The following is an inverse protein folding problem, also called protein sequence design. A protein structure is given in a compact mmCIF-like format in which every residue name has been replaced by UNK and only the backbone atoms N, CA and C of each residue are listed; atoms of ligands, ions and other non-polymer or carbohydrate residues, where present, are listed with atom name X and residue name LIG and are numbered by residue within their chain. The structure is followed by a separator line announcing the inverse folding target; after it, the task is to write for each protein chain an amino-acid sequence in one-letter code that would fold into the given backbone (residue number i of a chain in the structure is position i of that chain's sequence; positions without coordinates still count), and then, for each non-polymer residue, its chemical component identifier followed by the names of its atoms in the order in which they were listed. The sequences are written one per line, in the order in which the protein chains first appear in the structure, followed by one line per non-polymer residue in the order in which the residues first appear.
data_IF_386553256909
#
_entry.id   IF_386553256909
#
_cell.length_a   1.000
_cell.length_b   1.000
_cell.length_c   1.000
_cell.angle_alpha   90.00
_cell.angle_beta   90.00
_cell.angle_gamma   90.00
#
_symmetry.space_group_name_H-M   'P 1'
#
loop_
_entity.id
_entity.type
_entity.pdbx_description
1 polymer ?
#
# COMPACT_ATOMS: atom_id res chain seq x y z
N UNK A 1 -28.83 -49.89 -14.99
CA UNK A 1 -29.49 -48.84 -13.92
C UNK A 1 -28.33 -48.53 -12.80
N UNK A 2 -27.83 -46.92 -13.69
CA UNK A 2 -26.61 -46.32 -13.34
C UNK A 2 -27.00 -45.09 -12.56
N UNK A 3 -28.13 -44.70 -12.40
CA UNK A 3 -28.89 -43.02 -11.76
C UNK A 3 -28.46 -43.13 -10.38
N UNK A 4 -28.04 -44.01 -9.54
CA UNK A 4 -27.84 -43.86 -8.22
C UNK A 4 -26.31 -42.76 -8.24
N UNK A 5 -25.65 -43.74 -8.89
CA UNK A 5 -24.16 -43.42 -9.05
C UNK A 5 -23.58 -41.46 -9.99
N UNK A 6 -24.45 -41.63 -10.63
CA UNK A 6 -25.11 -40.15 -11.57
C UNK A 6 -25.40 -39.00 -10.89
N UNK A 7 -26.25 -39.45 -10.24
CA UNK A 7 -26.36 -38.52 -8.98
C UNK A 7 -25.74 -37.91 -7.55
N UNK A 8 -25.11 -38.86 -7.56
CA UNK A 8 -23.95 -38.99 -6.55
C UNK A 8 -22.63 -37.76 -7.11
N UNK A 9 -22.20 -37.84 -8.27
CA UNK A 9 -21.59 -37.41 -9.51
C UNK A 9 -21.90 -36.27 -9.25
N UNK A 10 -23.23 -35.79 -9.73
CA UNK A 10 -23.99 -34.03 -9.73
C UNK A 10 -23.64 -33.73 -8.53
N UNK A 11 -24.24 -34.24 -7.38
CA UNK A 11 -24.57 -33.61 -5.97
C UNK A 11 -22.98 -33.15 -5.82
N UNK A 12 -21.65 -34.14 -5.67
CA UNK A 12 -20.39 -33.72 -5.26
C UNK A 12 -19.97 -32.63 -6.91
N UNK A 13 -20.08 -32.58 -7.52
CA UNK A 13 -19.75 -31.67 -8.88
C UNK A 13 -20.50 -30.48 -8.17
N UNK A 14 -21.34 -30.89 -7.95
CA UNK A 14 -21.93 -29.18 -7.41
C UNK A 14 -21.67 -28.55 -6.22
N UNK A 15 -21.13 -29.59 -5.26
CA UNK A 15 -20.51 -28.67 -4.40
C UNK A 15 -19.23 -28.13 -3.99
N UNK A 16 -18.57 -28.66 -5.27
CA UNK A 16 -16.77 -28.32 -5.56
C UNK A 16 -16.88 -27.50 -5.88
N UNK A 17 -17.80 -27.19 -6.95
CA UNK A 17 -18.47 -25.60 -8.10
C UNK A 17 -18.59 -24.36 -6.68
N UNK A 18 -19.85 -24.88 -6.24
CA UNK A 18 -20.19 -23.97 -5.00
C UNK A 18 -18.67 -23.50 -3.97
N UNK A 19 -18.02 -24.40 -3.04
CA UNK A 19 -16.63 -24.32 -3.08
C UNK A 19 -16.04 -23.24 -3.70
N UNK A 20 -15.52 -23.62 -4.87
CA UNK A 20 -14.74 -23.34 -5.35
C UNK A 20 -15.22 -21.88 -5.72
N UNK A 21 -16.25 -21.48 -6.47
CA UNK A 21 -17.06 -20.16 -6.69
C UNK A 21 -16.98 -19.30 -4.74
N UNK A 22 -17.22 -19.70 -3.99
CA UNK A 22 -16.87 -18.99 -3.04
C UNK A 22 -15.61 -18.83 -2.24
N UNK A 23 -14.50 -19.77 -2.85
CA UNK A 23 -13.15 -19.72 -2.69
C UNK A 23 -12.60 -18.34 -2.99
N UNK A 24 -13.19 -18.09 -4.21
CA UNK A 24 -12.55 -16.98 -5.35
C UNK A 24 -13.44 -15.54 -4.98
N UNK A 25 -14.55 -15.88 -4.26
CA UNK A 25 -15.58 -14.47 -4.27
C UNK A 25 -14.42 -14.08 -2.73
N UNK A 26 -14.01 -14.97 -1.84
CA UNK A 26 -13.03 -14.63 -0.33
C UNK A 26 -11.98 -13.99 -0.88
N UNK A 27 -11.15 -14.33 -2.05
CA UNK A 27 -9.71 -14.00 -2.55
C UNK A 27 -10.31 -12.62 -3.00
N UNK A 28 -11.21 -12.45 -3.74
CA UNK A 28 -11.59 -11.36 -4.46
C UNK A 28 -11.97 -10.06 -2.76
N UNK A 29 -12.80 -10.29 -2.11
CA UNK A 29 -12.47 -9.83 -0.83
C UNK A 29 -11.40 -9.03 -0.27
N UNK A 30 -10.71 -10.09 0.17
CA UNK A 30 -9.49 -9.83 0.68
C UNK A 30 -8.49 -9.02 -0.32
N UNK A 31 -8.22 -9.28 -1.71
CA UNK A 31 -8.24 -8.48 -2.69
C UNK A 31 -8.74 -7.11 -2.89
N UNK A 32 -9.69 -6.59 -2.64
CA UNK A 32 -10.23 -5.93 -2.40
C UNK A 32 -10.07 -4.87 -1.24
N UNK A 33 -10.15 -5.37 -0.12
CA UNK A 33 -9.44 -5.16 1.08
C UNK A 33 -8.40 -4.33 1.09
N UNK A 34 -7.23 -5.42 1.15
CA UNK A 34 -6.17 -5.00 0.92
C UNK A 34 -5.65 -3.61 -0.37
N UNK A 35 -6.00 -3.73 -0.87
CA UNK A 35 -6.09 -2.35 -2.40
C UNK A 35 -6.27 -1.15 -1.76
N UNK A 36 -7.78 -1.39 -1.10
CA UNK A 36 -8.56 0.00 -0.56
C UNK A 36 -7.76 0.29 0.91
N UNK A 37 -7.54 -0.49 1.77
CA UNK A 37 -6.68 -0.10 2.78
C UNK A 37 -5.31 0.77 2.24
N UNK A 38 -4.61 0.07 1.37
CA UNK A 38 -3.45 0.82 0.80
C UNK A 38 -3.55 2.35 -0.10
N UNK A 39 -4.92 2.44 -0.68
CA UNK A 39 -5.13 3.49 -1.23
C UNK A 39 -5.96 4.67 -0.20
N UNK A 40 -6.10 3.99 1.20
CA UNK A 40 -6.36 5.04 1.80
C UNK A 40 -5.28 5.01 2.87
N UNK A 41 -4.76 4.60 3.15
CA UNK A 41 -3.48 4.84 3.91
C UNK A 41 -2.48 5.99 3.39
N UNK A 42 -2.33 5.79 1.84
CA UNK A 42 -1.97 6.51 0.72
C UNK A 42 -2.27 8.11 1.27
N UNK A 43 -3.91 8.34 1.25
CA UNK A 43 -4.40 9.58 0.98
C UNK A 43 -4.25 9.92 2.24
N UNK A 44 -4.54 9.56 3.20
CA UNK A 44 -4.91 9.86 4.22
C UNK A 44 -3.03 10.46 5.01
N UNK A 45 -1.71 10.09 4.25
CA UNK A 45 -0.85 10.18 5.01
C UNK A 45 -0.23 11.72 3.96
N UNK A 46 -1.13 11.91 2.72
CA UNK A 46 -0.60 12.83 2.26
C UNK A 46 -1.63 14.36 1.60
N UNK A 47 -2.81 13.79 2.87
CA UNK A 47 -3.30 14.78 3.12
C UNK A 47 -3.04 15.61 4.99
N UNK A 48 -2.36 14.46 5.31
CA UNK A 48 -1.68 15.15 6.40
C UNK A 48 -1.23 16.43 6.45
N UNK A 49 -1.12 17.32 7.48
CA UNK A 49 -0.50 18.89 8.13
C UNK A 49 1.05 18.17 8.10
N UNK A 50 2.11 18.54 7.50
CA UNK A 50 2.28 19.80 6.74
C UNK A 50 2.12 19.99 5.25
N UNK A 51 1.74 18.51 4.96
CA UNK A 51 2.13 18.76 3.29
C UNK A 51 1.11 18.75 2.77
N UNK A 52 -0.27 18.52 3.27
CA UNK A 52 -1.57 19.00 2.55
C UNK A 52 -2.06 18.91 1.25
N UNK A 53 -1.42 18.00 0.29
CA UNK A 53 -1.27 17.53 -0.90
C UNK A 53 -2.73 17.67 -1.64
N UNK A 54 -2.86 18.40 -2.49
CA UNK A 54 -4.44 18.49 -3.51
C UNK A 54 -4.53 16.75 -4.53
N UNK A 55 -5.63 16.62 -4.64
CA UNK A 55 -5.61 15.37 -5.40
C UNK A 55 -4.98 15.31 -6.70
N UNK A 56 -4.50 16.21 -7.42
CA UNK A 56 -4.19 15.94 -8.56
C UNK A 56 -2.37 16.04 -8.34
N UNK A 57 -1.73 16.61 -7.41
CA UNK A 57 -0.53 16.16 -6.61
C UNK A 57 -0.19 14.99 -6.22
N UNK A 58 -1.22 14.34 -5.52
CA UNK A 58 -1.18 12.95 -5.02
C UNK A 58 -1.07 12.36 -6.25
N UNK A 59 -1.80 12.07 -7.58
CA UNK A 59 -1.78 11.33 -8.47
C UNK A 59 0.00 11.17 -9.16
N UNK A 60 0.75 12.65 -8.88
CA UNK A 60 2.15 13.08 -9.11
C UNK A 60 3.18 11.70 -7.75
N UNK A 61 2.03 11.63 -7.02
CA UNK A 61 3.19 10.96 -5.87
C UNK A 61 3.57 9.74 -5.82
N UNK A 62 4.08 8.78 -5.98
CA UNK A 62 4.34 7.55 -5.96
C UNK A 62 4.84 6.51 -4.65
N UNK A 63 3.74 5.82 -4.35
CA UNK A 63 4.20 5.28 -3.05
C UNK A 63 5.00 3.25 -3.34
N UNK A 64 6.24 2.70 -2.44
CA UNK A 64 6.15 1.43 -3.04
C UNK A 64 6.49 1.07 -1.84
N UNK A 65 5.40 -0.11 -1.63
CA UNK A 65 5.78 -1.23 -0.15
C UNK A 65 6.42 -2.37 -0.97
N UNK A 66 7.49 -1.89 0.00
CA UNK A 66 8.38 -3.79 0.06
C UNK A 66 8.14 -4.56 1.16
N UNK A 67 7.63 -5.99 1.01
CA UNK A 67 7.60 -6.83 1.60
C UNK A 67 8.73 -7.48 2.97
N UNK A 68 10.27 -7.16 1.96
CA UNK A 68 11.23 -7.61 2.84
C UNK A 68 12.66 -7.11 2.39
N UNK A 69 13.24 -6.02 3.46
CA UNK A 69 12.57 -5.58 4.84
C UNK A 69 11.25 -4.89 4.49
N UNK A 70 10.29 -4.91 5.85
CA UNK A 70 9.31 -3.93 5.30
C UNK A 70 9.29 -2.57 5.46
N UNK A 71 9.11 -2.29 4.41
CA UNK A 71 9.61 -0.35 3.94
C UNK A 71 8.51 0.74 3.14
N UNK A 72 7.94 1.28 3.56
CA UNK A 72 7.23 2.26 2.87
C UNK A 72 7.73 3.08 2.36
N UNK A 73 8.11 3.44 0.64
CA UNK A 73 8.99 4.52 0.42
C UNK A 73 7.70 5.74 -0.51
N UNK A 74 8.07 6.64 -0.21
CA UNK A 74 7.13 7.63 -0.58
C UNK A 74 7.91 8.50 -1.33
N UNK A 75 7.62 8.65 -2.75
CA UNK A 75 8.41 9.66 -3.55
C UNK A 75 7.63 10.43 -3.78
N UNK A 76 7.85 12.18 -3.23
CA UNK A 76 7.02 13.14 -3.29
C UNK A 76 8.12 13.95 -4.47
N UNK A 77 7.70 14.84 -5.47
CA UNK A 77 8.59 15.71 -5.87
C UNK A 77 8.82 17.09 -5.19
N UNK A 78 10.11 17.33 -5.41
CA UNK A 78 10.83 18.54 -4.59
C UNK A 78 9.48 19.73 -4.65
N UNK A 79 8.90 20.19 -6.03
CA UNK A 79 8.50 21.15 -6.26
C UNK A 79 7.62 21.38 -4.93
N UNK A 80 6.81 20.27 -4.34
CA UNK A 80 5.65 20.33 -3.85
C UNK A 80 6.00 20.55 -2.15
N UNK A 81 7.20 20.46 -1.47
CA UNK A 81 7.72 20.53 -0.18
C UNK A 81 9.07 20.77 -0.16
N UNK A 82 9.82 21.57 0.77
CA UNK A 82 10.45 21.90 1.40
C UNK A 82 11.33 20.81 2.64
N UNK A 83 12.89 20.64 2.79
CA UNK A 83 13.03 19.21 3.47
C UNK A 83 12.62 19.64 4.40
N UNK A 84 12.57 20.67 5.19
CA UNK A 84 11.77 21.06 7.03
C UNK A 84 10.14 20.30 6.37
N UNK A 85 9.88 20.82 5.85
CA UNK A 85 8.22 20.45 5.89
C UNK A 85 7.86 18.52 5.75
N UNK A 86 8.75 18.15 5.03
CA UNK A 86 8.68 16.83 4.70
C UNK A 86 9.56 16.26 5.60
N UNK A 87 10.53 16.73 6.65
CA UNK A 87 10.93 15.86 7.93
C UNK A 87 9.58 16.14 9.01
N UNK A 88 8.89 17.33 9.16
CA UNK A 88 7.85 17.33 9.85
C UNK A 88 6.02 17.35 9.71
N UNK A 89 6.54 16.16 8.43
CA UNK A 89 5.41 15.72 7.42
C UNK A 89 5.83 13.95 8.10
N UNK A 90 6.98 13.30 7.79
CA UNK A 90 6.90 11.99 8.02
C UNK A 90 7.19 11.87 9.67
N UNK A 91 7.55 12.90 10.51
CA UNK A 91 7.26 12.66 11.84
C UNK A 91 5.65 12.59 12.27
N UNK A 92 4.88 13.27 11.56
CA UNK A 92 3.23 13.01 12.04
C UNK A 92 2.72 11.36 11.16
N UNK A 93 3.25 11.44 9.96
CA UNK A 93 2.73 10.56 9.73
C UNK A 93 3.37 9.14 9.97
N UNK A 94 4.65 9.25 10.31
CA UNK A 94 5.14 7.63 10.72
C UNK A 94 4.09 7.07 12.03
N UNK A 95 3.73 7.75 12.90
CA UNK A 95 2.56 6.56 13.78
C UNK A 95 1.28 6.41 12.93
N UNK A 96 0.93 7.30 12.23
CA UNK A 96 -0.05 7.21 11.45
C UNK A 96 -0.04 5.45 10.37
N UNK A 97 0.93 5.20 9.86
CA UNK A 97 1.25 4.34 8.87
C UNK A 97 1.53 3.24 9.15
N UNK A 98 1.59 3.17 11.02
CA UNK A 98 1.74 2.03 11.72
C UNK A 98 2.22 1.85 13.15
N UNK A 99 2.11 1.27 13.80
CA UNK A 99 2.12 0.67 15.58
C UNK A 99 4.02 0.51 15.76
N UNK A 100 4.41 0.50 14.53
CA UNK A 100 5.95 -0.30 14.46
C UNK A 100 6.97 0.50 13.44
N UNK A 101 6.24 1.22 12.71
CA UNK A 101 7.04 2.47 12.00
C UNK A 101 7.79 2.94 12.93
N UNK A 102 9.23 2.91 13.46
CA UNK A 102 9.95 4.11 14.07
C UNK A 102 11.01 4.68 13.76
N UNK A 103 11.53 4.26 12.32
CA UNK A 103 12.48 4.60 11.48
C UNK A 103 12.02 5.84 10.21
N UNK A 104 12.05 6.57 10.17
CA UNK A 104 11.99 7.08 8.43
C UNK A 104 13.28 7.82 8.30
N UNK A 105 13.49 7.57 6.91
CA UNK A 105 14.58 8.38 6.24
C UNK A 105 14.64 9.09 5.15
N UNK A 106 14.46 10.18 4.97
CA UNK A 106 14.59 11.31 3.94
C UNK A 106 16.03 11.01 3.32
N UNK A 107 15.67 11.16 1.92
CA UNK A 107 16.47 11.42 0.92
C UNK A 107 16.29 12.24 -0.24
N UNK A 108 16.78 12.91 -0.82
CA UNK A 108 16.25 14.17 -2.13
C UNK A 108 17.50 13.60 -2.76
N UNK A 109 16.70 13.06 -3.61
CA UNK A 109 17.27 12.61 -5.03
C UNK A 109 17.30 13.62 -5.95
N UNK A 110 18.37 14.27 -6.66
CA UNK A 110 18.70 15.72 -6.66
C UNK A 110 18.45 14.86 -8.51
N UNK A 111 18.36 16.20 -8.99
CA UNK A 111 17.03 15.95 -10.73
C UNK A 111 18.42 15.54 -11.15
N UNK A 112 18.00 14.46 -12.15
CA UNK A 112 18.63 14.15 -12.93
C UNK A 112 18.07 14.12 -14.39
N UNK A 113 18.76 14.54 -15.40
CA UNK A 113 18.16 14.56 -17.01
C UNK A 113 17.06 13.68 -17.14
N UNK A 114 16.00 14.19 -17.26
CA UNK A 114 14.95 13.67 -17.39
C UNK A 114 13.72 13.06 -16.59
N UNK A 115 14.49 13.41 -14.92
CA UNK A 115 13.97 13.23 -14.34
C UNK A 115 13.71 14.57 -12.69
N UNK A 116 12.51 14.81 -12.21
CA UNK A 116 11.84 16.04 -11.53
C UNK A 116 12.81 15.41 -10.42
N UNK A 117 13.56 16.56 -9.59
CA UNK A 117 13.62 16.16 -8.34
C UNK A 117 12.35 15.64 -7.27
N UNK A 118 12.88 14.36 -6.80
CA UNK A 118 12.21 13.83 -5.54
C UNK A 118 12.32 13.97 -3.95
N UNK A 119 11.88 14.28 -3.33
CA UNK A 119 12.46 13.54 -1.90
C UNK A 119 11.67 12.50 -1.85
N UNK A 120 12.35 11.23 -1.28
CA UNK A 120 12.38 9.82 -0.91
C UNK A 120 11.93 9.44 0.62
N UNK A 121 11.09 9.37 0.83
CA UNK A 121 11.01 9.45 2.38
C UNK A 121 10.65 7.75 2.28
N UNK A 122 11.79 6.94 3.10
CA UNK A 122 11.71 5.69 3.37
C UNK A 122 11.13 5.33 4.85
N UNK A 123 10.40 4.55 5.28
CA UNK A 123 9.58 4.04 6.68
C UNK A 123 10.09 2.69 6.92
N UNK A 124 10.92 2.35 7.42
CA UNK A 124 11.26 0.84 8.22
C UNK A 124 10.61 0.46 9.02
N UNK A 125 10.15 -0.22 9.28
CA UNK A 125 9.30 -1.37 10.15
C UNK A 125 10.53 -1.57 11.74
N UNK A 126 10.07 -1.15 12.63
CA UNK A 126 11.27 -1.75 13.60
C UNK A 126 11.63 -3.39 14.03
N UNK A 127 11.23 -4.16 13.76
CA UNK A 127 11.14 -5.19 13.31
C UNK A 127 12.30 -5.79 12.62
N UNK A 128 12.74 -5.12 11.41
CA UNK A 128 13.89 -5.07 10.64
C UNK A 128 15.04 -4.33 10.58
N UNK A 129 15.37 -3.89 12.45
CA UNK A 129 16.42 -2.84 12.50
C UNK A 129 17.18 -3.87 13.46
N UNK A 130 16.42 -4.96 13.99
CA UNK A 130 17.36 -5.93 15.29
C UNK A 130 17.72 -7.35 14.32
#
# INVERSE_FOLDING_TARGET
MDTPITLLDILQQHQVTTFMAAAIVLVVIIFCAWFFNRRIQKHDALIAKPLCLTADQEKQVSVRHHHKPRKIVFAIPAAFATNETIHAWAEQVAPRLGKDSSHFEVKTTPQRFFRISKHVVTFTKLENIR
#
